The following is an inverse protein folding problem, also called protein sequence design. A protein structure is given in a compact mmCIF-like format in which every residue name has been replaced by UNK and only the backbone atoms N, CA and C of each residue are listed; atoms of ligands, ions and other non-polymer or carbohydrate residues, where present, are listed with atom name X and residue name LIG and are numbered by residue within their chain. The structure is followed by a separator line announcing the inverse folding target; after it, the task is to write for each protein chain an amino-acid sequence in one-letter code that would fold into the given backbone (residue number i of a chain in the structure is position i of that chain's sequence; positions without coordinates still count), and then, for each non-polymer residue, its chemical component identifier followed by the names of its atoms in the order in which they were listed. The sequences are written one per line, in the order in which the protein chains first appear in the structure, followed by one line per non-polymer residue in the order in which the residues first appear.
data_IF_592100927812
#
_entry.id   IF_592100927812
#
_cell.length_a   1.000
_cell.length_b   1.000
_cell.length_c   1.000
_cell.angle_alpha   90.00
_cell.angle_beta   90.00
_cell.angle_gamma   90.00
#
_symmetry.space_group_name_H-M   'P 1'
#
loop_
_entity.id
_entity.type
_entity.pdbx_description
1 polymer ?
#
# COMPACT_ATOMS: atom_id res chain seq x y z
N UNK A 1 -32.01 -24.56 -11.77
CA UNK A 1 -31.35 -22.77 -11.64
C UNK A 1 -30.36 -22.82 -11.94
N UNK A 2 -29.44 -21.86 -12.76
CA UNK A 2 -27.82 -21.87 -11.95
C UNK A 2 -27.77 -21.48 -10.71
N UNK A 3 -26.78 -21.92 -10.48
CA UNK A 3 -25.76 -20.71 -9.17
C UNK A 3 -25.90 -19.30 -9.40
N UNK A 4 -25.33 -19.34 -10.45
CA UNK A 4 -25.56 -17.52 -10.95
C UNK A 4 -26.61 -16.93 -10.74
N UNK A 5 -27.69 -17.72 -11.26
CA UNK A 5 -29.26 -16.93 -11.20
C UNK A 5 -29.56 -16.23 -9.62
N UNK A 6 -29.39 -17.28 -8.95
CA UNK A 6 -29.71 -16.89 -7.43
C UNK A 6 -28.72 -15.76 -6.87
N UNK A 7 -27.57 -15.75 -7.41
CA UNK A 7 -26.46 -14.60 -7.21
C UNK A 7 -26.98 -13.27 -7.56
N UNK A 8 -27.24 -13.22 -8.39
CA UNK A 8 -28.02 -12.26 -9.47
C UNK A 8 -29.40 -11.09 -8.98
N UNK A 9 -29.81 -12.40 -8.52
CA UNK A 9 -31.31 -11.94 -7.57
C UNK A 9 -30.84 -11.11 -6.42
N UNK A 10 -30.27 -11.89 -5.44
CA UNK A 10 -29.11 -11.10 -4.07
C UNK A 10 -28.75 -10.30 -4.44
N UNK A 11 -28.10 -9.72 -5.50
CA UNK A 11 -27.75 -8.42 -5.89
C UNK A 11 -28.23 -7.38 -6.47
N UNK A 12 -29.59 -7.84 -7.14
CA UNK A 12 -30.49 -6.47 -7.67
C UNK A 12 -31.45 -6.45 -6.12
N UNK A 13 -31.70 -7.16 -5.45
CA UNK A 13 -32.67 -6.91 -4.21
C UNK A 13 -31.66 -5.96 -3.44
N UNK A 14 -30.41 -6.25 -3.53
CA UNK A 14 -29.42 -5.48 -2.32
C UNK A 14 -29.26 -4.11 -2.90
N UNK A 15 -29.02 -4.33 -3.91
CA UNK A 15 -29.01 -2.76 -4.76
C UNK A 15 -29.72 -2.01 -4.11
N UNK A 16 -31.41 -2.73 -4.95
CA UNK A 16 -32.61 -1.91 -4.17
C UNK A 16 -32.45 -1.28 -3.13
N UNK A 17 -32.52 -1.98 -2.35
CA UNK A 17 -32.40 -2.19 -0.57
C UNK A 17 -31.31 -0.70 -0.20
N UNK A 18 -30.31 -0.74 -0.52
CA UNK A 18 -28.75 -0.06 -0.68
C UNK A 18 -30.21 1.52 -1.00
N UNK A 19 -30.33 1.85 -1.75
CA UNK A 19 -30.85 2.75 -2.61
C UNK A 19 -31.94 3.77 -1.58
N UNK A 20 -33.05 2.57 -1.35
CA UNK A 20 -34.03 3.18 0.36
C UNK A 20 -33.18 3.34 1.47
N UNK A 21 -32.09 2.57 1.81
CA UNK A 21 -30.98 2.86 2.91
C UNK A 21 -29.95 3.89 2.99
N UNK A 22 -29.74 4.86 2.01
CA UNK A 22 -28.66 5.33 1.62
C UNK A 22 -28.28 6.73 2.68
N UNK A 23 -29.65 7.48 3.45
CA UNK A 23 -29.55 7.94 4.91
C UNK A 23 -28.85 7.18 5.73
N UNK A 24 -28.92 5.72 5.33
CA UNK A 24 -28.35 5.30 7.02
C UNK A 24 -26.74 4.97 6.31
N UNK A 25 -25.72 5.61 6.86
CA UNK A 25 -24.24 5.18 6.06
C UNK A 25 -23.55 4.33 6.65
N UNK A 26 -23.59 3.64 7.89
CA UNK A 26 -23.14 2.33 8.45
C UNK A 26 -23.51 1.27 7.77
N UNK A 27 -25.05 1.02 7.76
CA UNK A 27 -25.52 0.36 7.02
C UNK A 27 -25.79 -0.25 5.16
N UNK A 28 -25.40 1.14 4.64
CA UNK A 28 -24.76 1.32 3.63
C UNK A 28 -23.52 0.46 3.19
N UNK A 29 -22.54 1.17 3.57
CA UNK A 29 -21.15 0.64 3.79
C UNK A 29 -21.10 -0.95 3.66
N UNK A 30 -21.99 -1.71 4.79
CA UNK A 30 -22.01 -3.27 5.18
C UNK A 30 -23.05 -3.88 3.81
N UNK A 31 -23.82 -3.33 3.25
CA UNK A 31 -25.18 -4.03 1.87
C UNK A 31 -23.48 -3.62 0.97
N UNK A 32 -23.41 -2.82 0.36
CA UNK A 32 -22.00 -2.46 -0.51
C UNK A 32 -20.68 -3.54 -0.46
N UNK A 33 -20.85 -3.46 0.84
CA UNK A 33 -19.56 -4.74 1.09
C UNK A 33 -19.74 -6.28 0.76
N UNK A 34 -21.07 -6.27 1.30
CA UNK A 34 -21.71 -7.44 0.61
C UNK A 34 -21.97 -7.84 -0.76
N UNK A 35 -22.31 -7.08 -1.70
CA UNK A 35 -22.59 -6.64 -2.30
C UNK A 35 -21.07 -6.83 -3.76
N UNK A 36 -20.43 -6.28 -3.61
CA UNK A 36 -18.79 -6.48 -3.65
C UNK A 36 -18.45 -8.36 -3.69
N UNK A 37 -18.47 -8.51 -2.36
CA UNK A 37 -18.55 -9.77 -1.90
C UNK A 37 -19.55 -10.96 -3.22
N UNK A 38 -20.57 -10.82 -3.30
CA UNK A 38 -21.46 -11.31 -3.91
C UNK A 38 -20.92 -11.46 -5.28
N UNK A 39 -20.48 -10.40 -6.24
CA UNK A 39 -19.98 -10.29 -6.92
C UNK A 39 -18.54 -10.76 -7.35
N UNK A 40 -17.87 -10.79 -6.90
CA UNK A 40 -16.29 -11.84 -6.56
C UNK A 40 -17.22 -13.13 -6.65
N UNK A 41 -17.84 -13.48 -6.03
CA UNK A 41 -18.00 -14.89 -5.86
C UNK A 41 -18.47 -15.46 -6.94
N UNK A 42 -19.47 -14.50 -8.01
CA UNK A 42 -19.70 -14.95 -9.03
C UNK A 42 -18.85 -14.97 -10.21
N UNK A 43 -17.72 -13.98 -10.24
CA UNK A 43 -16.83 -14.75 -10.95
C UNK A 43 -15.68 -15.19 -10.95
N UNK A 44 -15.70 -15.84 -9.68
CA UNK A 44 -15.32 -17.45 -9.58
C UNK A 44 -13.66 -17.53 -9.60
N UNK A 45 -13.17 -16.10 -9.38
CA UNK A 45 -11.59 -16.15 -9.79
C UNK A 45 -10.48 -17.29 -8.64
N UNK A 46 -10.08 -18.28 -9.06
CA UNK A 46 -9.70 -19.45 -8.31
C UNK A 46 -8.59 -20.09 -9.04
N UNK A 47 -8.36 -20.75 -8.71
CA UNK A 47 -6.63 -21.53 -9.34
C UNK A 47 -5.78 -21.04 -9.93
N UNK A 48 -5.48 -20.05 -9.50
CA UNK A 48 -4.15 -18.52 -10.27
C UNK A 48 -2.98 -19.70 -10.40
N UNK A 49 -2.62 -19.81 -11.11
CA UNK A 49 -0.92 -19.99 -11.51
C UNK A 49 0.37 -19.49 -11.23
N UNK A 50 0.67 -19.26 -9.79
CA UNK A 50 2.33 -18.66 -9.69
C UNK A 50 2.91 -19.80 -8.75
N UNK A 51 4.59 -19.57 -8.58
CA UNK A 51 5.24 -19.48 -7.84
C UNK A 51 4.88 -19.47 -6.31
N UNK A 52 4.38 -20.19 -6.05
CA UNK A 52 3.98 -20.35 -4.70
C UNK A 52 5.12 -20.47 -3.60
N UNK A 53 6.19 -21.55 -3.85
CA UNK A 53 7.25 -21.34 -3.03
C UNK A 53 7.73 -20.37 -2.68
N UNK A 54 8.23 -19.47 -3.36
CA UNK A 54 8.56 -17.99 -3.37
C UNK A 54 8.02 -16.94 -1.77
N UNK A 55 6.36 -17.81 -1.62
CA UNK A 55 5.84 -17.30 -0.47
C UNK A 55 5.87 -18.16 0.83
N UNK A 56 6.24 -19.04 0.74
CA UNK A 56 6.56 -19.57 1.84
C UNK A 56 8.24 -20.00 2.08
N UNK A 57 9.23 -19.64 1.40
CA UNK A 57 10.44 -18.90 1.62
C UNK A 57 10.05 -18.25 3.17
N UNK A 58 11.33 -18.85 4.01
CA UNK A 58 12.14 -17.42 4.94
C UNK A 58 13.01 -16.33 4.86
N UNK A 59 13.73 -16.77 3.91
CA UNK A 59 14.54 -15.41 3.24
C UNK A 59 15.10 -15.42 1.85
N UNK A 60 15.29 -14.80 1.19
CA UNK A 60 15.61 -13.96 -0.31
C UNK A 60 16.60 -15.42 -0.41
N UNK A 61 16.68 -15.88 -1.71
CA UNK A 61 18.11 -16.25 -2.47
C UNK A 61 18.36 -15.63 -3.45
N UNK A 62 19.84 -16.04 -3.54
CA UNK A 62 20.96 -14.75 -4.31
C UNK A 62 19.86 -14.61 -6.06
N UNK A 63 19.33 -16.05 -6.60
CA UNK A 63 18.55 -15.95 -8.01
C UNK A 63 17.65 -15.01 -7.42
N UNK A 64 16.94 -14.61 -5.97
CA UNK A 64 15.87 -13.47 -6.30
C UNK A 64 16.04 -12.53 -6.68
N UNK A 65 17.75 -11.72 -6.24
CA UNK A 65 18.00 -10.53 -6.84
C UNK A 65 17.74 -9.89 -8.61
N UNK A 66 17.69 -10.48 -9.06
CA UNK A 66 17.42 -10.89 -10.62
C UNK A 66 15.81 -9.74 -10.71
N UNK A 67 14.91 -9.90 -9.72
CA UNK A 67 13.80 -9.12 -9.39
C UNK A 67 13.96 -7.84 -9.46
N UNK A 68 15.50 -7.29 -8.84
CA UNK A 68 15.44 -5.75 -8.15
C UNK A 68 14.97 -5.18 -9.49
N UNK A 69 14.38 -4.19 -9.42
CA UNK A 69 14.36 -3.01 -10.79
C UNK A 69 16.02 -2.25 -10.92
N UNK A 70 16.57 -1.88 -12.39
CA UNK A 70 17.48 -1.38 -13.31
C UNK A 70 17.40 -0.09 -12.28
N UNK A 71 16.88 0.72 -12.03
CA UNK A 71 16.70 2.34 -11.50
C UNK A 71 15.50 2.66 -11.22
N UNK A 72 15.28 3.32 -9.72
CA UNK A 72 14.16 3.45 -9.09
C UNK A 72 14.35 4.71 -8.24
N UNK A 73 13.64 5.87 -8.96
CA UNK A 73 13.03 6.99 -8.40
C UNK A 73 12.31 7.37 -6.94
N UNK A 74 12.53 7.39 -6.42
CA UNK A 74 11.91 7.42 -4.53
C UNK A 74 11.74 8.94 -4.00
N UNK A 75 10.30 9.20 -4.07
CA UNK A 75 10.26 10.72 -3.57
C UNK A 75 9.85 10.28 -1.36
N UNK A 76 10.40 11.11 -0.99
CA UNK A 76 10.68 10.86 0.58
C UNK A 76 9.39 12.21 1.10
N UNK A 77 8.43 12.19 1.50
CA UNK A 77 7.93 13.15 2.50
C UNK A 77 8.08 13.42 3.64
N UNK A 78 8.62 14.53 4.33
CA UNK A 78 9.51 14.74 5.13
C UNK A 78 9.30 16.42 5.97
N UNK A 79 7.99 16.11 6.84
CA UNK A 79 8.10 17.87 7.30
C UNK A 79 8.78 17.76 8.14
N UNK A 80 9.67 19.18 8.24
CA UNK A 80 10.20 19.24 8.90
C UNK A 80 10.66 19.35 10.45
N UNK A 81 11.17 18.08 11.41
CA UNK A 81 11.33 18.26 12.80
C UNK A 81 12.44 17.44 12.89
N UNK A 82 13.25 18.53 13.93
CA UNK A 82 14.78 18.25 13.60
C UNK A 82 15.28 16.76 14.77
N UNK A 83 14.52 16.97 15.37
CA UNK A 83 14.58 15.27 16.59
C UNK A 83 14.05 13.75 15.45
N UNK A 84 13.88 13.86 14.27
CA UNK A 84 13.41 13.02 13.17
C UNK A 84 14.48 12.89 12.21
N UNK A 85 15.51 13.72 12.02
CA UNK A 85 16.40 13.29 11.26
C UNK A 85 17.08 11.86 11.18
N UNK A 86 17.25 11.68 12.10
CA UNK A 86 18.15 10.06 12.27
C UNK A 86 17.50 9.39 12.02
N UNK A 87 15.90 9.40 12.05
CA UNK A 87 14.66 8.49 11.57
C UNK A 87 15.42 8.64 10.12
N UNK A 88 15.11 9.51 9.34
CA UNK A 88 15.02 9.85 8.08
C UNK A 88 16.72 9.36 7.50
N UNK A 89 17.58 9.31 8.02
CA UNK A 89 18.70 8.84 7.88
C UNK A 89 18.78 7.34 7.54
N UNK A 90 17.49 7.10 8.36
CA UNK A 90 17.69 5.56 8.82
C UNK A 90 16.71 4.66 7.25
N UNK A 91 15.80 5.80 7.30
CA UNK A 91 14.73 5.49 6.13
C UNK A 91 15.49 5.38 4.78
N UNK A 92 16.88 6.67 4.46
CA UNK A 92 17.21 7.02 3.13
C UNK A 92 18.47 5.62 3.30
N UNK A 93 19.14 5.34 3.99
CA UNK A 93 20.08 4.41 3.92
C UNK A 93 19.13 2.85 3.94
N UNK A 94 18.38 2.78 4.11
CA UNK A 94 17.23 1.08 3.51
C UNK A 94 17.14 1.33 2.94
N UNK A 95 16.77 2.16 2.19
CA UNK A 95 16.36 2.87 0.67
C UNK A 95 17.12 2.90 -0.47
N UNK A 96 18.82 2.84 -0.26
CA UNK A 96 19.73 2.30 -1.17
C UNK A 96 19.89 1.08 -2.27
N UNK A 97 18.82 0.30 -0.94
CA UNK A 97 19.57 -1.41 -1.71
C UNK A 97 18.08 -1.87 -2.48
N UNK A 98 16.94 -1.14 -2.53
CA UNK A 98 15.65 -1.44 -3.04
C UNK A 98 15.96 -1.64 -4.58
N UNK A 99 17.14 -1.29 -5.37
CA UNK A 99 17.27 -1.38 -7.24
C UNK A 99 18.91 -1.11 -7.11
N UNK A 100 18.99 -1.42 -8.29
CA UNK A 100 20.61 -1.37 -8.74
C UNK A 100 21.08 0.07 -8.44
N UNK A 101 20.01 0.89 -9.11
CA UNK A 101 20.05 1.88 -9.04
C UNK A 101 19.40 3.02 -8.01
N UNK A 102 19.36 4.02 -7.32
CA UNK A 102 18.78 4.42 -6.14
C UNK A 102 18.63 6.19 -6.48
N UNK A 103 17.52 6.82 -6.43
CA UNK A 103 17.49 8.46 -6.39
C UNK A 103 16.61 8.56 -5.82
N UNK A 104 16.94 9.15 -4.54
CA UNK A 104 16.40 9.62 -3.49
C UNK A 104 15.89 11.65 -3.19
N UNK A 105 14.33 11.69 -3.50
CA UNK A 105 13.88 13.09 -3.63
C UNK A 105 13.42 13.11 -2.02
N UNK A 106 14.02 13.89 -1.54
CA UNK A 106 13.19 13.95 0.11
C UNK A 106 12.30 15.59 -0.58
N UNK A 107 11.27 15.39 -0.07
CA UNK A 107 10.26 16.89 -0.24
C UNK A 107 9.94 17.59 1.05
N UNK A 108 10.67 18.24 1.07
CA UNK A 108 10.39 18.93 2.70
C UNK A 108 10.21 20.33 2.87
N UNK A 109 9.51 21.02 3.79
CA UNK A 109 9.39 22.60 4.41
C UNK A 109 10.51 23.02 5.27
N UNK A 110 11.45 22.02 5.46
CA UNK A 110 12.67 22.58 6.17
C UNK A 110 13.94 23.60 5.03
N UNK A 111 14.66 23.81 5.68
CA UNK A 111 15.74 24.41 5.23
C UNK A 111 16.81 23.22 5.00
N UNK A 112 17.78 23.33 3.67
CA UNK A 112 18.74 22.42 3.18
C UNK A 112 20.33 22.46 4.08
N UNK A 113 19.91 23.59 4.70
CA UNK A 113 21.43 23.52 5.73
C UNK A 113 21.19 22.85 6.76
N UNK A 114 19.64 22.65 7.36
CA UNK A 114 19.13 21.95 8.39
C UNK A 114 19.49 20.05 8.26
N UNK A 115 19.76 19.53 7.48
CA UNK A 115 19.51 18.25 7.52
C UNK A 115 21.05 17.99 7.27
N UNK A 116 20.84 16.62 7.92
CA UNK A 116 22.56 15.93 7.42
C UNK A 116 23.49 15.45 6.18
N UNK A 117 24.54 15.70 5.72
CA UNK A 117 25.27 15.21 5.03
C UNK A 117 24.90 14.17 4.67
N UNK A 118 24.38 12.97 3.57
CA UNK A 118 23.84 12.34 2.91
C UNK A 118 25.06 11.34 2.50
N UNK A 119 26.16 12.36 2.09
CA UNK A 119 27.22 11.76 1.65
C UNK A 119 27.46 9.88 2.00
N UNK A 120 27.84 9.88 3.41
CA UNK A 120 27.91 8.83 4.16
C UNK A 120 26.66 7.25 3.89
N UNK A 121 25.69 7.71 3.92
CA UNK A 121 24.97 6.78 3.53
C UNK A 121 24.43 6.44 2.18
N UNK A 122 25.12 7.40 1.30
CA UNK A 122 24.95 6.89 -0.49
C UNK A 122 25.64 6.53 -0.83
N UNK A 123 24.99 5.17 -1.36
CA UNK A 123 26.21 4.10 -2.24
C UNK A 123 26.15 3.91 -3.32
N UNK A 124 27.70 4.02 -3.86
CA UNK A 124 27.88 3.76 -5.26
C UNK A 124 27.30 4.88 -6.31
N UNK A 125 26.31 4.76 -7.40
CA UNK A 125 25.93 5.43 -8.32
C UNK A 125 23.92 5.93 -7.70
N UNK A 126 23.85 6.34 -6.87
CA UNK A 126 22.75 6.51 -6.12
C UNK A 126 23.15 8.03 -5.35
N UNK A 127 22.19 8.71 -5.41
CA UNK A 127 21.84 10.13 -5.33
C UNK A 127 20.45 10.39 -4.43
N UNK A 128 21.26 10.94 -3.53
CA UNK A 128 20.34 12.25 -2.35
C UNK A 128 19.66 13.71 -2.64
N UNK A 129 18.72 14.17 -2.77
CA UNK A 129 18.24 15.40 -3.45
C UNK A 129 17.17 15.87 -2.57
N UNK A 130 17.12 16.89 -2.28
CA UNK A 130 16.23 17.66 -0.95
C UNK A 130 15.46 18.95 -1.66
N UNK A 131 14.40 18.85 -1.60
CA UNK A 131 13.53 19.63 -1.96
C UNK A 131 13.00 20.47 -1.19
N UNK A 132 13.28 21.62 -0.89
CA UNK A 132 12.30 22.65 -0.30
C UNK A 132 11.05 23.12 -0.82
N UNK A 133 9.68 22.74 -0.15
CA UNK A 133 8.78 23.24 -0.77
C UNK A 133 8.60 24.59 -0.06
N UNK A 134 8.42 26.02 -0.18
CA UNK A 134 8.01 27.00 0.34
C UNK A 134 6.69 26.74 0.15
N UNK A 135 5.96 28.08 0.48
CA UNK A 135 4.97 28.78 0.52
C UNK A 135 3.57 27.66 -0.17
N UNK A 136 3.56 27.18 0.66
CA UNK A 136 2.23 26.28 0.14
C UNK A 136 0.68 26.90 0.68
N UNK A 137 -0.02 26.68 0.31
CA UNK A 137 -1.35 27.51 0.70
C UNK A 137 -1.87 26.80 2.02
N UNK A 138 -1.42 25.46 2.08
CA UNK A 138 -1.74 24.72 3.43
C UNK A 138 -0.62 23.76 3.72
N UNK A 139 -0.11 23.26 5.03
CA UNK A 139 0.89 22.89 5.51
C UNK A 139 0.59 20.61 4.85
N UNK A 140 -0.74 20.79 4.67
CA UNK A 140 -1.36 19.12 4.97
C UNK A 140 -0.99 18.86 3.15
N UNK A 141 -0.55 19.86 1.93
CA UNK A 141 -0.22 20.31 0.72
C UNK A 141 0.85 19.26 0.22
N UNK A 142 2.14 19.53 1.45
CA UNK A 142 3.30 18.93 1.31
C UNK A 142 3.65 17.88 0.76
N UNK A 143 2.50 16.45 1.23
CA UNK A 143 3.12 15.21 0.01
C UNK A 143 2.51 15.49 -1.05
N UNK A 144 1.52 16.34 -1.51
CA UNK A 144 1.24 16.53 -2.72
C UNK A 144 2.41 17.10 -3.90
N UNK A 145 3.17 17.59 -2.91
CA UNK A 145 4.76 18.64 -4.07
C UNK A 145 5.23 17.38 -4.79
N UNK A 146 5.49 15.82 -4.65
CA UNK A 146 5.70 14.95 -4.84
C UNK A 146 5.73 14.92 -6.38
N UNK A 147 4.65 14.82 -6.64
CA UNK A 147 3.75 14.62 -8.14
C UNK A 147 4.71 16.21 -9.35
N UNK A 148 5.15 16.92 -8.34
CA UNK A 148 6.08 17.65 -9.54
C UNK A 148 7.14 16.86 -9.84
N UNK A 149 7.84 15.95 -8.73
CA UNK A 149 8.95 15.35 -9.41
C UNK A 149 8.60 14.51 -9.92
N UNK A 150 7.43 13.42 -9.42
CA UNK A 150 7.12 12.48 -10.35
C UNK A 150 6.63 12.69 -12.05
N UNK A 151 6.17 14.02 -12.26
CA UNK A 151 5.98 14.39 -13.62
C UNK A 151 7.19 14.16 -14.54
N UNK A 152 8.02 15.24 -13.32
CA UNK A 152 9.58 15.30 -14.29
C UNK A 152 10.09 14.12 -14.67
N UNK A 153 10.46 13.47 -13.59
CA UNK A 153 11.34 12.21 -13.64
C UNK A 153 10.90 11.18 -14.34
N UNK A 154 9.61 10.81 -14.75
CA UNK A 154 8.90 9.61 -15.65
C UNK A 154 9.28 9.87 -17.22
N UNK A 155 9.72 11.00 -17.43
CA UNK A 155 10.23 11.54 -18.56
C UNK A 155 11.62 11.03 -18.93
N UNK A 156 12.49 10.59 -18.05
CA UNK A 156 13.14 9.69 -18.26
C UNK A 156 12.98 8.35 -18.18
N UNK A 157 12.91 7.46 -19.10
CA UNK A 157 13.08 6.02 -19.41
C UNK A 157 14.11 5.34 -18.51
N UNK A 158 15.03 5.98 -18.13
CA UNK A 158 15.87 4.88 -17.75
C UNK A 158 15.42 4.69 -15.73
N UNK A 159 14.77 5.46 -15.38
CA UNK A 159 13.60 4.82 -14.48
C UNK A 159 12.82 3.49 -15.02
N UNK A 160 13.04 2.53 -13.92
CA UNK A 160 12.01 1.40 -14.03
C UNK A 160 10.85 1.43 -13.13
N UNK A 161 10.92 2.23 -12.24
CA UNK A 161 9.72 2.30 -11.05
C UNK A 161 9.72 3.44 -9.72
N UNK A 162 9.17 3.42 -9.42
CA UNK A 162 8.74 4.55 -8.65
C UNK A 162 8.63 4.63 -6.95
N UNK A 163 8.54 5.07 -6.26
CA UNK A 163 8.21 5.12 -4.60
C UNK A 163 8.15 6.19 -4.07
N UNK A 164 6.57 6.46 -3.56
CA UNK A 164 6.36 7.41 -2.71
C UNK A 164 6.37 6.98 -1.31
N UNK A 165 6.61 7.30 0.09
CA UNK A 165 6.48 7.36 1.07
C UNK A 165 6.85 8.29 2.26
N UNK A 166 6.24 8.31 3.12
CA UNK A 166 6.55 9.12 4.76
C UNK A 166 7.71 8.61 4.79
N UNK A 167 8.27 9.89 6.23
CA UNK A 167 9.80 9.55 6.79
C UNK A 167 10.20 8.65 8.10
N UNK A 168 8.99 7.87 7.61
CA UNK A 168 8.81 7.03 8.97
C UNK A 168 8.63 5.36 8.74
N UNK A 169 8.42 5.34 7.53
CA UNK A 169 8.39 4.10 6.71
C UNK A 169 9.77 3.18 6.34
N UNK A 170 9.79 1.93 6.57
CA UNK A 170 11.06 1.14 6.38
C UNK A 170 10.66 -0.03 5.11
N UNK A 171 11.02 0.24 4.13
CA UNK A 171 10.83 -0.80 2.81
C UNK A 171 12.32 -1.49 2.73
N UNK A 172 12.66 -2.21 2.36
CA UNK A 172 13.99 -3.14 2.20
C UNK A 172 13.75 -3.80 0.69
N UNK A 173 14.91 -4.92 0.34
CA UNK A 173 14.97 -5.51 -1.03
C UNK A 173 13.93 -6.71 -0.76
N UNK A 174 13.84 -7.10 0.27
CA UNK A 174 12.34 -8.10 0.26
C UNK A 174 11.17 -7.58 -0.29
N UNK A 175 10.75 -6.33 0.63
CA UNK A 175 9.82 -5.93 0.26
C UNK A 175 9.66 -5.92 -1.63
N UNK A 176 10.54 -5.10 -2.40
CA UNK A 176 10.25 -5.14 -3.55
C UNK A 176 10.52 -6.28 -4.20
N UNK A 177 11.06 -7.20 -3.87
CA UNK A 177 11.49 -8.50 -4.65
C UNK A 177 9.76 -9.18 -4.60
N UNK A 178 8.84 -9.44 -3.38
CA UNK A 178 7.57 -9.69 -3.25
C UNK A 178 6.74 -9.25 -4.27
N UNK A 179 6.83 -7.57 -4.27
CA UNK A 179 6.00 -6.36 -4.64
C UNK A 179 5.79 -7.30 -6.21
N UNK A 180 7.34 -7.20 -6.45
CA UNK A 180 7.87 -7.52 -7.97
C UNK A 180 7.32 -8.89 -8.49
N UNK A 181 7.51 -9.97 -8.10
CA UNK A 181 6.74 -11.10 -8.22
C UNK A 181 5.54 -11.26 -8.17
N UNK A 182 4.84 -10.42 -7.21
CA UNK A 182 3.82 -10.42 -7.38
C UNK A 182 2.69 -9.38 -8.44
N UNK A 183 3.24 -8.09 -8.69
CA UNK A 183 2.60 -7.86 -9.68
C UNK A 183 2.73 -8.57 -11.27
N UNK A 184 3.74 -9.36 -10.80
CA UNK A 184 3.38 -10.21 -12.56
C UNK A 184 2.12 -11.30 -12.86
N UNK A 185 1.99 -11.58 -11.41
CA UNK A 185 0.44 -12.26 -11.32
C UNK A 185 -0.41 -11.37 -11.64
N UNK A 186 -0.30 -10.26 -10.91
CA UNK A 186 -1.76 -9.47 -10.73
C UNK A 186 -2.15 -8.80 -11.35
N UNK A 187 -1.24 -7.98 -12.42
CA UNK A 187 -1.35 -7.19 -13.54
C UNK A 187 -2.66 -7.79 -14.24
N UNK A 188 -2.54 -9.06 -14.52
CA UNK A 188 -4.17 -10.09 -15.43
C UNK A 188 -5.50 -9.55 -14.90
N UNK A 189 -5.60 -9.26 -13.57
CA UNK A 189 -6.55 -8.98 -12.86
C UNK A 189 -6.68 -7.45 -12.59
N UNK A 190 -5.80 -6.35 -12.41
CA UNK A 190 -5.87 -5.21 -12.74
C UNK A 190 -5.56 -4.93 -10.85
N UNK A 191 -4.90 -5.83 -10.34
CA UNK A 191 -4.85 -5.65 -9.10
C UNK A 191 -3.14 -5.11 -8.88
N UNK A 192 -2.95 -4.98 -8.03
CA UNK A 192 -2.09 -4.07 -6.98
C UNK A 192 -1.17 -4.81 -5.61
N UNK A 193 0.18 -5.50 -5.74
CA UNK A 193 0.13 -5.93 -4.34
C UNK A 193 0.55 -4.67 -3.41
N UNK A 194 -0.11 -5.62 -2.33
CA UNK A 194 0.11 -4.24 -1.05
C UNK A 194 0.85 -4.83 -0.09
N UNK A 195 1.50 -3.66 0.77
CA UNK A 195 2.50 -3.39 1.80
C UNK A 195 1.37 -3.44 3.26
N UNK A 196 1.60 -4.51 3.87
CA UNK A 196 0.88 -4.24 5.32
C UNK A 196 1.95 -3.57 6.42
N UNK A 197 1.41 -2.44 6.65
CA UNK A 197 1.83 -1.65 8.11
C UNK A 197 2.02 -2.38 9.24
N UNK A 198 3.32 -2.75 9.81
CA UNK A 198 3.41 -3.31 11.09
C UNK A 198 4.46 -2.36 12.10
N UNK A 199 4.27 -2.16 13.63
CA UNK A 199 4.91 -1.72 14.77
C UNK A 199 5.66 -2.59 15.45
N UNK A 200 6.51 -2.99 15.55
CA UNK A 200 7.34 -3.85 16.78
C UNK A 200 7.18 -3.20 18.09
N UNK A 201 6.70 -3.60 18.75
CA UNK A 201 5.65 -3.48 20.30
C UNK A 201 7.94 -3.70 21.34
N UNK A 202 8.22 -2.36 22.07
CA UNK A 202 9.72 -2.03 22.63
C UNK A 202 9.76 -3.28 23.85
N UNK A 203 8.31 -3.19 24.58
CA UNK A 203 8.26 -4.55 25.30
C UNK A 203 7.94 -5.74 25.11
N UNK A 204 7.33 -6.60 24.69
CA UNK A 204 7.35 -7.91 24.10
C UNK A 204 7.64 -8.00 23.34
N UNK A 205 8.47 -7.66 22.09
CA UNK A 205 9.04 -7.58 20.86
C UNK A 205 7.96 -8.13 19.59
N UNK A 206 7.01 -8.42 20.08
CA UNK A 206 5.88 -8.73 18.82
C UNK A 206 5.58 -7.85 18.30
N UNK A 207 5.00 -8.19 17.00
CA UNK A 207 4.33 -7.34 15.77
C UNK A 207 3.04 -6.56 15.39
N UNK A 208 2.49 -5.97 15.55
CA UNK A 208 1.07 -5.27 15.71
C UNK A 208 1.06 -4.82 14.36
N UNK A 209 -0.12 -4.78 13.89
CA UNK A 209 -0.66 -4.56 12.28
C UNK A 209 -0.98 -2.56 13.11
N UNK A 210 -0.31 -1.41 12.50
CA UNK A 210 -0.76 0.03 12.62
C UNK A 210 -1.89 0.34 12.49
N UNK A 211 -2.80 -0.29 11.22
CA UNK A 211 -3.36 0.39 10.48
C UNK A 211 -4.92 -0.46 10.51
N UNK A 212 -5.00 -1.82 11.35
CA UNK A 212 -6.02 -2.58 11.58
C UNK A 212 -6.67 -2.50 12.81
N UNK A 213 -8.30 -1.81 12.59
CA UNK A 213 -9.42 -1.45 13.64
C UNK A 213 -9.83 -3.21 14.23
N UNK A 214 -10.01 -3.88 13.23
CA UNK A 214 -10.86 -5.21 13.32
C UNK A 214 -10.14 -6.02 12.73
N UNK A 215 -10.06 -7.21 13.42
CA UNK A 215 -9.50 -8.63 12.71
C UNK A 215 -9.95 -8.65 11.30
N UNK A 216 -9.17 -9.12 10.51
CA UNK A 216 -9.75 -9.50 8.96
C UNK A 216 -10.55 -11.12 9.62
N UNK A 217 -11.73 -11.10 8.45
CA UNK A 217 -12.78 -12.06 8.46
C UNK A 217 -12.50 -13.25 7.05
N UNK A 218 -11.28 -13.99 6.96
CA UNK A 218 -10.94 -14.18 5.62
C UNK A 218 -11.99 -14.67 5.00
N UNK A 219 -13.09 -15.42 5.39
CA UNK A 219 -13.97 -15.87 4.60
C UNK A 219 -15.30 -14.82 3.94
N UNK A 220 -14.95 -13.69 4.79
CA UNK A 220 -15.70 -12.50 3.88
C UNK A 220 -15.09 -11.51 3.25
N UNK A 221 -13.95 -12.09 2.71
CA UNK A 221 -13.19 -10.67 1.86
C UNK A 221 -12.86 -11.71 0.35
N UNK A 222 -13.41 -10.71 -0.71
CA UNK A 222 -12.87 -10.83 -2.10
C UNK A 222 -11.29 -11.52 -1.77
N UNK A 223 -10.99 -12.54 -3.12
CA UNK A 223 -9.58 -12.74 -2.90
C UNK A 223 -9.53 -13.87 -4.23
N UNK A 224 -8.12 -13.85 -4.64
CA UNK A 224 -7.38 -14.64 -5.64
C UNK A 224 -6.85 -16.02 -4.85
N UNK A 225 -7.15 -17.18 -5.31
CA UNK A 225 -6.72 -17.84 -4.62
C UNK A 225 -6.30 -18.79 -5.47
N UNK A 226 -4.50 -19.10 -4.96
CA UNK A 226 -3.45 -20.19 -5.74
C UNK A 226 -4.17 -21.38 -6.24
N UNK A 227 -3.52 -22.29 -7.04
CA UNK A 227 -3.70 -23.29 -7.82
C UNK A 227 -3.65 -24.53 -6.96
N UNK A 228 -2.57 -24.18 -6.31
CA UNK A 228 -2.21 -25.67 -4.96
C UNK A 228 -2.89 -24.82 -3.84
N UNK A 229 -3.72 -24.17 -3.49
CA UNK A 229 -4.36 -23.58 -2.82
C UNK A 229 -3.50 -22.94 -1.42
N UNK A 230 -2.65 -23.11 -1.18
CA UNK A 230 -1.38 -22.56 -0.39
C UNK A 230 -1.64 -21.27 0.42
N UNK A 231 -1.46 -20.27 -0.98
CA UNK A 231 -1.52 -18.88 -0.67
C UNK A 231 -2.48 -18.37 -1.59
N UNK A 232 -3.12 -17.12 -0.90
CA UNK A 232 -4.24 -15.90 -1.49
C UNK A 232 -4.32 -15.10 -1.61
N UNK A 233 -4.44 -13.86 -2.32
CA UNK A 233 -4.54 -12.79 -1.97
C UNK A 233 -5.38 -12.40 -1.96
N UNK A 234 -5.76 -11.87 -0.74
CA UNK A 234 -7.24 -10.98 0.04
C UNK A 234 -7.23 -9.44 -0.44
N UNK A 235 -8.29 -9.53 -0.79
CA UNK A 235 -8.56 -7.81 -0.68
C UNK A 235 -9.53 -7.18 0.73
N UNK A 236 -8.41 -6.61 1.50
CA UNK A 236 -9.02 -5.66 3.10
C UNK A 236 -9.63 -4.24 2.31
N UNK A 237 -10.95 -4.09 3.10
CA UNK A 237 -11.73 -2.63 2.59
C UNK A 237 -10.42 -2.29 3.01
N UNK A 238 -9.63 -1.62 4.42
CA UNK A 238 -9.10 -0.60 4.88
C UNK A 238 -7.56 -0.62 4.02
N UNK A 239 -7.08 -0.35 2.97
CA UNK A 239 -5.08 -0.75 2.49
C UNK A 239 -4.49 0.07 2.85
N UNK A 240 -4.96 0.70 3.65
CA UNK A 240 -3.67 2.25 4.36
C UNK A 240 -2.67 1.62 4.49
N UNK A 241 -1.14 2.26 3.82
CA UNK A 241 -0.12 1.70 3.31
C UNK A 241 0.96 2.82 4.06
N UNK A 242 0.65 3.98 3.65
CA UNK A 242 1.80 5.36 4.11
C UNK A 242 2.66 5.06 3.06
N UNK A 243 2.49 4.67 1.68
CA UNK A 243 3.27 5.26 0.46
C UNK A 243 2.60 4.29 -0.72
N UNK A 244 3.31 4.31 -1.87
CA UNK A 244 2.56 3.29 -2.71
C UNK A 244 4.00 3.00 -4.09
N UNK A 245 4.67 1.61 -4.44
CA UNK A 245 5.37 1.41 -5.29
C UNK A 245 4.68 1.29 -6.48
N UNK A 246 5.46 1.49 -7.56
CA UNK A 246 5.09 1.45 -9.11
C UNK A 246 5.94 0.68 -9.69
N UNK A 247 5.78 0.16 -10.60
CA UNK A 247 6.06 -0.17 -11.96
C UNK A 247 6.03 1.07 -13.26
N UNK A 248 6.69 1.61 -14.18
CA UNK A 248 5.98 2.41 -15.09
C UNK A 248 4.61 2.59 -15.42
N UNK A 249 3.99 1.63 -15.71
CA UNK A 249 3.21 1.20 -16.40
C UNK A 249 1.69 1.82 -15.13
N UNK A 250 2.12 1.62 -13.87
CA UNK A 250 1.59 1.87 -13.07
C UNK A 250 0.91 3.42 -12.56
N UNK A 251 3.19 3.76 -12.52
CA UNK A 251 3.05 5.39 -12.43
C UNK A 251 2.19 6.03 -14.07
N UNK A 252 2.50 5.68 -15.29
CA UNK A 252 1.70 6.76 -16.44
C UNK A 252 0.44 6.45 -15.99
N UNK A 253 -0.50 5.59 -15.53
CA UNK A 253 -1.52 5.35 -14.99
C UNK A 253 -1.95 6.15 -13.86
N UNK A 254 -1.03 6.40 -13.04
CA UNK A 254 -1.43 7.59 -11.70
C UNK A 254 -1.61 8.87 -12.57
N UNK A 255 -0.47 9.18 -12.80
CA UNK A 255 -0.57 10.94 -13.24
C UNK A 255 -0.93 11.09 -14.23
N UNK A 256 -1.80 10.23 -15.17
CA UNK A 256 -2.90 10.31 -16.15
C UNK A 256 -4.38 10.21 -15.39
N UNK A 257 -4.12 10.29 -14.42
CA UNK A 257 -5.89 9.77 -13.78
C UNK A 257 -5.81 11.15 -13.03
N UNK A 258 -7.15 10.89 -12.19
CA UNK A 258 -7.93 11.97 -11.57
C UNK A 258 -6.87 11.77 -10.03
N UNK A 259 -6.82 10.39 -9.54
CA UNK A 259 -6.04 10.36 -8.45
C UNK A 259 -5.06 10.80 -8.42
N UNK A 260 -4.14 11.41 -8.97
CA UNK A 260 -3.08 12.43 -9.24
C UNK A 260 -3.57 13.61 -8.80
N UNK A 261 -4.47 14.19 -8.41
CA UNK A 261 -5.23 15.35 -7.83
C UNK A 261 -5.64 15.13 -5.99
N UNK A 262 -5.60 16.28 -5.49
CA UNK A 262 -5.86 16.56 -4.18
C UNK A 262 -7.59 16.88 -4.46
N UNK A 263 -8.53 16.85 -5.54
CA UNK A 263 -9.93 16.40 -5.43
C UNK A 263 -10.54 15.18 -5.68
N UNK A 264 -9.59 14.20 -6.17
CA UNK A 264 -9.72 12.85 -6.11
C UNK A 264 -9.77 12.53 -4.72
N UNK A 265 -11.73 11.47 -4.70
CA UNK A 265 -11.88 11.01 -3.57
C UNK A 265 -13.37 12.16 -2.99
N UNK A 266 -12.69 13.35 -3.13
CA UNK A 266 -14.00 14.14 -2.48
C UNK A 266 -15.35 14.24 -2.76
N UNK A 267 -15.69 13.71 -3.70
CA UNK A 267 -17.08 13.91 -4.15
C UNK A 267 -17.66 12.55 -4.40
N UNK A 268 -16.90 11.18 -4.13
CA UNK A 268 -17.60 10.27 -4.53
C UNK A 268 -17.90 9.47 -2.66
N UNK A 269 -19.25 9.80 -2.89
CA UNK A 269 -19.63 9.38 -1.11
C UNK A 269 -18.74 9.65 -0.23
N UNK A 270 -19.44 10.61 0.61
CA UNK A 270 -19.13 11.33 2.38
C UNK A 270 -18.82 10.45 3.42
N UNK A 271 -17.93 8.87 3.10
CA UNK A 271 -17.51 8.25 3.83
C UNK A 271 -16.23 7.68 4.29
N UNK A 272 -15.41 8.18 3.61
CA UNK A 272 -13.96 7.74 4.04
C UNK A 272 -13.21 9.49 4.20
N UNK A 273 -13.37 9.89 5.31
CA UNK A 273 -12.45 11.36 5.69
C UNK A 273 -11.02 10.73 5.53
N UNK A 274 -10.75 10.77 4.85
CA UNK A 274 -9.13 10.55 4.27
C UNK A 274 -8.89 11.50 4.25
N UNK A 275 -7.75 12.21 5.16
CA UNK A 275 -7.59 14.14 4.96
C UNK A 275 -6.30 14.01 3.70
N UNK A 276 -6.40 15.45 3.66
CA UNK A 276 -5.79 15.25 2.20
C UNK A 276 -4.35 15.26 2.63
N UNK A 277 -3.72 14.78 3.44
CA UNK A 277 -2.00 14.10 3.50
C UNK A 277 -2.50 12.74 2.80
N UNK A 278 -3.20 12.21 3.54
CA UNK A 278 -3.54 10.07 3.44
C UNK A 278 -3.88 10.13 1.89
N UNK A 279 -4.39 11.19 1.41
CA UNK A 279 -5.13 10.51 -0.10
C UNK A 279 -4.05 10.77 -0.89
N UNK A 280 -2.69 11.65 -0.20
CA UNK A 280 -1.15 11.51 -1.13
C UNK A 280 -1.12 10.08 -1.49
N UNK A 281 -1.23 9.47 -0.84
CA UNK A 281 -0.78 7.94 -0.30
C UNK A 281 -1.48 7.26 -0.92
N UNK A 282 -2.83 7.17 -1.19
CA UNK A 282 -3.61 6.88 -1.46
C UNK A 282 -3.51 6.30 -2.99
N UNK A 283 -2.90 6.65 -3.57
CA UNK A 283 -2.42 5.77 -4.90
C UNK A 283 -3.57 5.97 -5.71
N UNK A 284 -3.32 4.59 -7.03
CA UNK A 284 -4.31 4.03 -8.04
C UNK A 284 -5.48 3.28 -6.69
N UNK A 285 -4.94 2.91 -5.19
CA UNK A 285 -5.75 2.31 -4.63
C UNK A 285 -7.39 1.81 -4.78
N UNK A 286 -7.98 3.39 -5.35
CA UNK A 286 -9.74 3.23 -5.41
C UNK A 286 -10.08 3.70 -6.98
N UNK A 287 -8.80 3.69 -8.07
CA UNK A 287 -9.01 4.36 -8.92
C UNK A 287 -9.46 3.08 -9.81
N UNK A 288 -9.82 3.05 -10.76
CA UNK A 288 -9.84 1.63 -11.66
C UNK A 288 -10.27 0.33 -11.04
N UNK A 289 -10.57 0.43 -9.90
CA UNK A 289 -11.72 -0.97 -9.32
C UNK A 289 -12.03 -1.91 -9.58
N UNK A 290 -11.36 -3.36 -9.64
CA UNK A 290 -11.89 -4.53 -10.55
C UNK A 290 -13.54 -4.61 -10.15
N UNK A 291 -14.25 -5.17 -10.48
CA UNK A 291 -15.37 -5.40 -10.18
C UNK A 291 -15.53 -6.77 -9.62
N UNK A 292 -16.23 -6.02 -7.76
CA UNK A 292 -16.08 -7.25 -7.29
C UNK A 292 -15.56 -7.16 -5.84
N UNK A 293 -14.07 -6.10 -5.89
CA UNK A 293 -13.13 -5.88 -5.01
C UNK A 293 -13.35 -4.63 -4.62
N UNK A 294 -13.30 -4.44 -3.44
CA UNK A 294 -13.37 -3.09 -2.10
C UNK A 294 -12.36 -2.05 -3.05
N UNK A 295 -10.88 -2.50 -3.20
CA UNK A 295 -9.96 -1.65 -4.27
C UNK A 295 -9.09 -2.32 -4.95
N UNK A 296 -7.91 -1.78 -5.32
CA UNK A 296 -7.05 -2.15 -6.52
C UNK A 296 -5.67 -3.17 -5.28
N UNK A 297 -5.76 -2.95 -4.24
CA UNK A 297 -4.86 -3.70 -3.10
C UNK A 297 -4.80 -4.80 -2.76
N UNK A 298 -4.14 -5.85 -2.75
CA UNK A 298 -4.32 -7.38 -2.19
C UNK A 298 -2.89 -7.79 -1.60
N UNK A 299 -3.26 -8.32 -0.48
CA UNK A 299 -2.28 -8.98 0.35
C UNK A 299 -2.54 -10.09 0.75
N UNK A 300 -1.42 -10.87 0.15
CA UNK A 300 -0.75 -12.31 0.47
C UNK A 300 -0.95 -13.28 1.75
N UNK A 301 -1.39 -14.02 1.89
CA UNK A 301 -1.86 -14.88 2.93
C UNK A 301 -1.46 -16.13 2.99
N UNK A 302 -1.01 -16.77 3.53
CA UNK A 302 -1.14 -18.43 4.34
C UNK A 302 -2.02 -18.79 4.00
N UNK A 303 -2.99 -19.55 3.33
CA UNK A 303 -4.11 -20.17 4.03
C UNK A 303 -4.35 -21.43 4.66
N UNK A 304 -3.19 -22.15 4.72
CA UNK A 304 -3.42 -23.18 6.27
C UNK A 304 -3.26 -22.61 7.41
N UNK A 305 -2.43 -21.39 7.68
CA UNK A 305 -2.68 -21.04 9.26
C UNK A 305 -3.32 -19.60 9.32
N UNK A 306 -3.36 -19.12 7.87
CA UNK A 306 -4.09 -17.98 8.27
C UNK A 306 -3.15 -16.10 8.27
N UNK A 307 -1.85 -16.65 8.01
CA UNK A 307 -0.82 -15.91 8.31
C UNK A 307 -0.50 -15.16 6.99
N UNK A 308 -0.33 -13.75 7.65
CA UNK A 308 0.34 -13.07 6.09
C UNK A 308 1.24 -13.08 6.08
N UNK A 309 2.23 -12.55 4.32
CA UNK A 309 3.03 -13.46 4.43
C UNK A 309 4.47 -12.26 4.62
N UNK A 310 5.19 -12.32 5.45
CA UNK A 310 6.55 -11.55 5.78
C UNK A 310 7.08 -10.73 4.70
N UNK A 311 7.26 -10.93 4.00
CA UNK A 311 7.88 -10.10 2.75
C UNK A 311 6.89 -8.97 2.51
N UNK A 312 5.72 -8.64 2.93
CA UNK A 312 4.56 -8.02 2.26
C UNK A 312 5.02 -6.52 3.52
N UNK A 313 5.37 -7.28 4.80
CA UNK A 313 5.53 -6.73 6.00
C UNK A 313 6.35 -5.52 5.87
N UNK A 314 5.89 -3.97 5.88
CA UNK A 314 6.67 -2.64 5.92
C UNK A 314 6.61 -2.31 7.65
N UNK A 315 7.98 -2.10 8.07
CA UNK A 315 7.73 -1.35 9.36
C UNK A 315 7.80 0.11 9.33
N UNK A 316 6.90 0.26 10.16
CA UNK A 316 6.52 1.72 10.83
C UNK A 316 7.41 2.32 12.28
N UNK A 317 8.05 3.37 12.01
CA UNK A 317 9.07 3.76 12.92
C UNK A 317 8.55 4.51 13.63
N UNK A 318 7.27 4.75 13.88
CA UNK A 318 6.46 5.89 14.80
C UNK A 318 6.45 5.44 15.80
N UNK A 319 6.49 6.46 17.00
CA UNK A 319 6.34 6.56 18.66
C UNK A 319 4.85 6.29 18.62
N UNK A 320 4.17 5.24 18.26
CA UNK A 320 2.70 4.87 18.52
C UNK A 320 3.83 3.28 19.73
N UNK A 321 3.73 3.48 20.67
CA UNK A 321 3.97 3.06 22.20
C UNK A 321 2.05 2.41 21.94
N UNK A 322 2.08 1.27 21.09
CA UNK A 322 0.90 0.69 21.10
C UNK A 322 0.83 -0.04 22.56
N UNK A 323 -0.29 0.13 22.99
CA UNK A 323 -0.51 -0.19 24.31
C UNK A 323 -1.62 0.90 25.23
N UNK A 324 -0.94 2.34 25.44
CA UNK A 324 -1.30 3.14 26.30
C UNK A 324 -1.84 4.39 25.67
N UNK A 325 -2.11 4.16 23.99
CA UNK A 325 -3.35 5.71 24.27
C UNK A 325 -5.03 5.06 23.83
N UNK A 326 -5.42 5.77 24.25
CA UNK A 326 -7.23 5.50 23.70
C UNK A 326 -7.63 5.07 22.21
N UNK A 327 -7.00 5.21 21.51
CA UNK A 327 -7.22 4.79 19.68
C UNK A 327 -6.87 3.73 19.44
N UNK A 328 -7.64 2.95 18.91
CA UNK A 328 -7.90 1.68 18.45
C UNK A 328 -6.97 0.92 17.53
N UNK A 329 -6.28 1.57 17.33
CA UNK A 329 -4.73 1.82 16.10
C UNK A 329 -3.66 0.28 16.92
N UNK A 330 -2.88 -0.07 16.58
CA UNK A 330 -1.86 -1.13 16.70
C UNK A 330 -2.31 -1.72 17.76
N UNK A 331 -3.72 -2.30 18.15
CA UNK A 331 -3.79 -3.37 18.98
C UNK A 331 -4.01 -4.92 18.51
N UNK A 332 -3.57 -5.06 17.04
CA UNK A 332 -4.05 -6.29 17.01
C UNK A 332 -2.55 -6.82 16.69
N UNK A 333 -2.15 -7.80 16.94
CA UNK A 333 -1.15 -9.17 16.81
C UNK A 333 -1.29 -9.19 15.08
N UNK A 334 -0.28 -9.17 14.37
CA UNK A 334 -0.15 -9.61 12.94
C UNK A 334 -0.19 -11.36 13.07
N UNK A 335 -0.07 -12.30 14.01
CA UNK A 335 -0.59 -13.11 14.40
C UNK A 335 -1.93 -14.16 14.25
N UNK A 336 -2.70 -13.18 14.68
CA UNK A 336 -4.34 -12.64 14.98
C UNK A 336 -5.07 -11.87 14.45
N UNK A 337 -4.31 -11.41 13.09
CA UNK A 337 -4.59 -10.74 12.35
C UNK A 337 -5.90 -11.25 11.42
N UNK A 338 -5.69 -12.65 11.05
CA UNK A 338 -7.04 -12.83 10.26
C UNK A 338 -7.74 -14.18 11.17
N UNK A 339 -8.76 -14.28 10.95
CA UNK A 339 -9.36 -15.28 11.33
C UNK A 339 -10.42 -16.34 10.37
#
# INVERSE_FOLDING_TARGET
MSKNFFVNIQIFILEKVRRVIKSIAKKEKQILYFIKFLIWKKNNIKNIEFDEDFFLKKKLSNEDEKYLPEQVIVCVCFYFKKDRLEQLKKVCHNLQNIGKKVEIQIITNGDIKDFPNYSEITKNNNKIEIHNIKSLYHPYLLPWAHFVVMREKIKNYSYSHFLYLEDDILIDKSNIIYWQKSRQILDQYNLIPQFFRVETNSNNKKIYSSDLLEKINYNKVPKLISKNKTVAFINVSNPYQGCYFYDRKLMEEYLNSPASSPDFLFYKNAHEDILIRERANAGLMHYNTPSGFFNRHVLPVMIKNKKIVDFCLIQHLGENNSINSSNSFGTIDIEDAIY
#
